data_IF_112231573803
#
_entry.id   IF_112231573803
#
_cell.length_a   1.000
_cell.length_b   1.000
_cell.length_c   1.000
_cell.angle_alpha   90.00
_cell.angle_beta   90.00
_cell.angle_gamma   90.00
#
_symmetry.space_group_name_H-M   'P 1'
#
loop_
_entity.id
_entity.type
_entity.pdbx_description
1 polymer ?
#
# COMPACT_ATOMS: atom_id res chain seq x y z
N UNK A 1 6.61 -22.62 5.95
CA UNK A 1 6.37 -21.57 5.69
C UNK A 1 7.15 -21.51 4.02
N UNK A 2 8.11 -22.29 3.83
CA UNK A 2 8.98 -22.75 2.92
C UNK A 2 7.87 -23.29 2.00
N UNK A 3 6.59 -23.80 1.95
CA UNK A 3 5.59 -24.58 1.85
C UNK A 3 4.99 -24.17 0.46
N UNK A 4 4.87 -22.81 0.80
CA UNK A 4 4.19 -21.80 -0.01
C UNK A 4 4.56 -21.39 -1.65
N UNK A 5 6.33 -21.32 -0.96
CA UNK A 5 7.19 -21.03 -1.96
C UNK A 5 7.72 -22.15 -2.81
N UNK A 6 7.34 -23.00 -2.45
CA UNK A 6 8.10 -24.38 -3.37
C UNK A 6 6.35 -24.57 -3.99
N UNK A 7 5.28 -24.80 -3.38
CA UNK A 7 3.86 -24.55 -4.39
C UNK A 7 4.06 -23.67 -5.21
N UNK A 8 4.34 -22.39 -5.21
CA UNK A 8 4.62 -21.21 -6.30
C UNK A 8 5.49 -21.73 -7.19
N UNK A 9 6.71 -22.23 -7.04
CA UNK A 9 7.93 -22.79 -7.56
C UNK A 9 7.33 -23.68 -8.48
N UNK A 10 6.51 -25.00 -7.96
CA UNK A 10 5.81 -26.08 -8.77
C UNK A 10 4.62 -25.55 -9.41
N UNK A 11 4.33 -24.05 -9.95
CA UNK A 11 3.03 -24.00 -10.45
C UNK A 11 1.49 -24.43 -9.86
N UNK A 12 1.91 -24.77 -8.33
CA UNK A 12 0.69 -25.22 -7.94
C UNK A 12 -0.24 -24.07 -6.55
N UNK A 13 0.53 -22.75 -6.88
CA UNK A 13 0.47 -21.90 -5.97
C UNK A 13 -0.63 -20.67 -6.65
N UNK A 14 -1.54 -20.04 -5.52
CA UNK A 14 -2.46 -19.09 -6.31
C UNK A 14 -1.93 -18.86 -7.36
N UNK A 15 -3.23 -18.03 -8.39
CA UNK A 15 -3.77 -17.45 -9.55
C UNK A 15 -2.70 -16.10 -9.01
N UNK A 16 -2.58 -15.69 -8.17
CA UNK A 16 -2.15 -13.80 -7.96
C UNK A 16 -1.34 -14.19 -6.59
N UNK A 17 -0.20 -13.90 -6.78
CA UNK A 17 0.80 -13.84 -5.22
C UNK A 17 1.72 -12.32 -5.55
N UNK A 18 1.88 -12.37 -4.17
CA UNK A 18 2.83 -11.26 -3.83
C UNK A 18 3.99 -11.70 -2.65
N UNK A 19 5.23 -11.32 -2.79
CA UNK A 19 6.28 -11.66 -2.25
C UNK A 19 6.87 -10.57 -0.97
N UNK A 20 6.48 -10.28 -0.55
CA UNK A 20 7.06 -8.86 0.41
C UNK A 20 8.29 -9.65 1.82
N UNK A 21 8.71 -8.75 2.17
CA UNK A 21 10.02 -9.41 3.03
C UNK A 21 10.20 -8.23 4.27
N UNK A 22 9.38 -8.87 5.39
CA UNK A 22 9.25 -7.81 6.18
C UNK A 22 7.76 -7.06 6.02
N UNK A 23 7.54 -6.48 7.14
CA UNK A 23 6.21 -5.89 7.30
C UNK A 23 6.44 -3.99 8.13
N UNK A 24 5.02 -3.78 7.25
CA UNK A 24 5.33 -2.09 8.63
C UNK A 24 4.24 -2.59 9.61
N UNK A 25 5.09 -1.87 10.72
CA UNK A 25 4.25 -1.91 11.87
C UNK A 25 3.98 -0.89 12.86
N UNK A 26 2.65 -0.08 13.31
CA UNK A 26 2.12 0.55 14.30
C UNK A 26 2.22 0.23 15.51
N UNK A 27 3.00 1.57 16.59
CA UNK A 27 2.43 1.13 18.01
C UNK A 27 1.56 1.77 17.80
N UNK A 28 0.64 1.19 19.19
CA UNK A 28 -0.42 1.43 19.81
C UNK A 28 -0.90 3.08 19.75
N UNK A 29 -2.15 3.45 19.00
CA UNK A 29 -2.17 4.99 18.42
C UNK A 29 -1.61 5.60 17.46
N UNK A 30 0.00 5.02 16.91
CA UNK A 30 0.64 5.46 16.24
C UNK A 30 -0.06 5.80 14.86
N UNK A 31 -0.96 4.89 14.34
CA UNK A 31 -1.42 4.89 13.05
C UNK A 31 -2.29 5.89 12.94
N UNK A 32 -2.91 6.00 13.97
CA UNK A 32 -4.60 7.20 14.34
C UNK A 32 -4.03 8.73 14.31
N UNK A 33 -2.24 8.79 15.27
CA UNK A 33 -1.99 10.48 15.26
C UNK A 33 -1.83 10.50 14.14
N UNK A 34 -0.70 9.51 13.04
CA UNK A 34 -0.06 9.68 11.79
C UNK A 34 -1.35 10.29 10.62
N UNK A 35 -2.39 9.53 10.80
CA UNK A 35 -3.68 10.33 9.82
C UNK A 35 -4.44 11.35 10.13
N UNK A 36 -4.21 11.71 11.58
CA UNK A 36 -4.70 13.04 11.88
C UNK A 36 -3.71 14.35 11.64
N UNK A 37 -2.55 13.69 11.52
CA UNK A 37 -1.91 15.22 10.67
C UNK A 37 -1.33 14.71 9.68
N UNK A 38 -2.21 14.26 8.74
CA UNK A 38 -2.45 14.40 7.69
C UNK A 38 -0.86 13.62 6.80
N UNK A 39 0.02 12.88 7.56
CA UNK A 39 0.99 11.75 7.35
C UNK A 39 0.49 10.71 6.56
N UNK A 40 -0.63 10.07 6.75
CA UNK A 40 -1.26 8.83 5.78
C UNK A 40 -2.67 9.43 5.62
N UNK A 41 -2.97 8.83 3.95
CA UNK A 41 -4.33 8.73 3.73
C UNK A 41 -4.56 7.52 3.67
N UNK A 42 -6.04 7.20 3.41
CA UNK A 42 -6.38 6.15 3.83
C UNK A 42 -7.52 5.49 3.15
N UNK A 43 -7.72 4.52 2.26
CA UNK A 43 -8.45 3.94 1.10
C UNK A 43 -8.91 3.02 1.18
N UNK A 44 -10.57 2.64 0.59
CA UNK A 44 -10.52 0.96 0.59
C UNK A 44 -9.48 0.77 -0.37
N UNK A 45 -9.58 -0.76 0.50
CA UNK A 45 -8.28 -2.12 -0.36
C UNK A 45 -9.41 -2.35 -1.47
N UNK A 46 -8.11 -2.69 -2.66
CA UNK A 46 -8.33 -2.86 -3.86
C UNK A 46 -7.36 -3.77 -4.24
N UNK A 47 -7.89 -5.26 -4.67
CA UNK A 47 -7.38 -6.28 -5.06
C UNK A 47 -6.57 -6.30 -6.52
N UNK A 48 -6.93 -5.59 -7.15
CA UNK A 48 -6.73 -5.47 -8.54
C UNK A 48 -5.02 -4.08 -8.70
N UNK A 49 -5.25 -3.32 -7.36
CA UNK A 49 -4.26 -2.24 -7.07
C UNK A 49 -3.17 -3.32 -6.17
N UNK A 50 -3.45 -3.79 -5.45
CA UNK A 50 -2.76 -4.78 -4.78
C UNK A 50 -1.71 -5.44 -5.76
N UNK A 51 -2.58 -6.33 -6.32
CA UNK A 51 -2.09 -7.07 -6.84
C UNK A 51 -1.09 -7.07 -8.48
N UNK A 52 -1.57 -5.70 -8.85
CA UNK A 52 -0.98 -4.92 -10.35
C UNK A 52 0.65 -5.22 -10.25
N UNK A 53 0.90 -5.49 -11.79
CA UNK A 53 2.10 -5.75 -11.96
C UNK A 53 2.70 -4.35 -12.08
N UNK A 54 2.25 -3.00 -12.47
CA UNK A 54 2.42 -1.82 -12.78
C UNK A 54 2.63 -1.33 -11.41
N UNK A 55 4.08 -0.84 -10.75
CA UNK A 55 4.24 -0.74 -9.33
C UNK A 55 4.74 0.80 -9.54
N UNK A 56 4.59 1.43 -10.86
CA UNK A 56 4.78 3.30 -11.02
C UNK A 56 3.77 3.37 -11.05
N UNK A 57 2.20 3.22 -11.72
CA UNK A 57 0.84 3.30 -11.41
C UNK A 57 0.34 3.31 -10.45
N UNK A 58 0.68 2.47 -9.52
CA UNK A 58 -0.16 2.07 -8.29
C UNK A 58 -0.31 3.50 -7.63
N UNK A 59 0.74 4.04 -7.53
CA UNK A 59 0.61 5.19 -6.31
C UNK A 59 -0.43 6.10 -7.01
N UNK A 60 -0.24 6.82 -8.50
CA UNK A 60 -1.66 7.81 -8.99
C UNK A 60 -2.85 6.91 -8.90
N UNK A 61 -3.06 5.30 -9.12
CA UNK A 61 -4.45 5.47 -8.94
C UNK A 61 -4.94 5.07 -7.57
N UNK A 62 -4.07 4.95 -6.70
CA UNK A 62 -4.43 4.35 -5.54
C UNK A 62 -5.01 6.35 -5.20
N UNK A 63 -4.44 7.20 -5.26
CA UNK A 63 -4.59 8.49 -4.91
C UNK A 63 -6.22 8.87 -5.91
N UNK A 64 -6.14 8.65 -7.20
CA UNK A 64 -7.36 8.69 -8.48
C UNK A 64 -8.38 8.38 -7.47
N UNK A 65 -8.18 7.07 -7.07
CA UNK A 65 -9.26 6.28 -6.35
C UNK A 65 -10.09 6.99 -4.83
N UNK A 66 -9.03 8.20 -4.49
CA UNK A 66 -9.60 9.07 -3.18
C UNK A 66 -10.21 10.07 -4.18
N UNK A 67 -9.92 9.93 -5.25
CA UNK A 67 -10.57 11.57 -6.14
C UNK A 67 -9.56 12.85 -6.00
N UNK A 68 -8.15 12.37 -5.22
CA UNK A 68 -7.06 13.50 -4.93
C UNK A 68 -6.08 13.46 -6.05
N UNK A 69 -5.93 14.30 -6.22
CA UNK A 69 -4.84 14.42 -7.74
C UNK A 69 -3.27 14.86 -6.50
N UNK A 70 -2.68 14.22 -7.13
CA UNK A 70 -1.03 14.12 -6.39
C UNK A 70 -0.85 15.75 -5.99
N UNK A 71 -0.90 16.57 -7.37
CA UNK A 71 -0.31 17.83 -7.44
C UNK A 71 -1.02 18.55 -5.73
N UNK A 72 -2.00 17.97 -5.45
CA UNK A 72 -3.17 18.28 -4.38
C UNK A 72 -2.78 18.37 -2.65
N UNK A 73 -1.19 17.22 -2.85
CA UNK A 73 -0.84 16.71 -1.60
C UNK A 73 0.21 18.04 -1.56
N UNK A 74 -0.14 19.16 -0.88
CA UNK A 74 0.61 19.83 -0.23
C UNK A 74 1.85 19.42 1.26
N UNK A 75 2.67 19.51 0.55
CA UNK A 75 3.76 19.30 2.06
C UNK A 75 3.40 20.37 2.92
N UNK A 76 2.95 20.13 3.50
CA UNK A 76 2.94 21.72 4.74
C UNK A 76 3.67 20.86 6.13
N UNK A 77 4.65 20.54 5.73
CA UNK A 77 6.08 20.72 6.72
C UNK A 77 6.29 21.81 6.72
N UNK A 78 4.93 22.85 7.09
CA UNK A 78 5.78 24.57 7.43
C UNK A 78 5.05 24.44 8.81
N UNK A 79 5.86 24.12 9.76
CA UNK A 79 6.03 24.80 11.14
C UNK A 79 7.17 25.51 11.29
N UNK A 80 6.79 27.12 11.57
CA UNK A 80 7.93 28.14 12.00
C UNK A 80 8.50 27.71 13.17
#
# INVERSE_FOLDING_TARGET
>A
TIDILKALAAGEGPDRAILALGYAGWAPGQLESEIQANGWLSCQADLELVFDLDVEEKYERALSKLGINPTHLVNAAGHA
#
